data_IF_007629639541
#
_entry.id   IF_007629639541
#
_cell.length_a   1.000
_cell.length_b   1.000
_cell.length_c   1.000
_cell.angle_alpha   90.00
_cell.angle_beta   90.00
_cell.angle_gamma   90.00
#
_symmetry.space_group_name_H-M   'P 1'
#
loop_
_entity.id
_entity.type
_entity.pdbx_description
1 polymer ?
#
# COMPACT_ATOMS: atom_id res chain seq x y z
N UNK A 1 2.63 22.15 -69.80
CA UNK A 1 2.37 23.56 -69.71
C UNK A 1 0.86 23.63 -69.06
N UNK A 2 0.87 23.31 -67.77
CA UNK A 2 -0.28 23.17 -66.64
C UNK A 2 0.40 24.15 -65.19
N UNK A 3 -0.57 25.13 -65.10
CA UNK A 3 -0.06 25.53 -63.51
C UNK A 3 -0.93 25.26 -62.87
N UNK A 4 -0.47 24.47 -61.50
CA UNK A 4 -1.10 24.28 -60.75
C UNK A 4 -0.32 24.62 -59.38
N UNK A 5 -0.75 25.86 -59.09
CA UNK A 5 -0.22 26.56 -57.87
C UNK A 5 -1.33 27.27 -56.78
N UNK A 6 -2.65 26.78 -56.98
CA UNK A 6 -3.37 27.85 -55.60
C UNK A 6 -4.20 26.95 -54.65
N UNK A 7 -3.91 26.11 -54.18
CA UNK A 7 -4.50 25.03 -53.52
C UNK A 7 -3.85 24.67 -52.02
N UNK A 8 -3.22 25.31 -51.80
CA UNK A 8 -2.29 24.72 -50.46
C UNK A 8 -2.26 25.79 -49.46
N UNK A 9 -3.36 26.60 -49.17
CA UNK A 9 -3.24 28.39 -48.06
C UNK A 9 -4.76 27.85 -47.29
N UNK A 10 -5.14 27.25 -47.07
CA UNK A 10 -6.15 26.87 -46.32
C UNK A 10 -7.04 26.20 -45.25
N UNK A 11 -5.40 25.57 -44.75
CA UNK A 11 -5.82 24.71 -43.85
C UNK A 11 -4.76 24.90 -42.17
N UNK A 12 -4.49 26.00 -41.68
CA UNK A 12 -3.81 26.86 -41.10
C UNK A 12 -4.64 27.57 -40.54
N UNK A 13 -5.79 27.10 -39.42
CA UNK A 13 -5.92 27.64 -37.99
C UNK A 13 -7.36 27.27 -37.87
N UNK A 14 -7.03 26.09 -36.53
CA UNK A 14 -8.00 26.05 -35.53
C UNK A 14 -7.53 25.33 -34.89
N UNK A 15 -6.47 25.67 -34.31
CA UNK A 15 -5.29 25.16 -33.07
C UNK A 15 -6.39 25.80 -31.90
N UNK A 16 -7.53 25.58 -31.42
CA UNK A 16 -7.96 25.71 -29.70
C UNK A 16 -7.37 25.26 -29.14
N UNK A 17 -6.82 25.70 -28.06
CA UNK A 17 -6.64 25.08 -26.61
C UNK A 17 -7.64 24.71 -25.83
N UNK A 18 -8.09 23.45 -26.38
CA UNK A 18 -8.75 22.66 -25.71
C UNK A 18 -8.26 22.89 -24.16
N UNK A 19 -8.80 23.85 -23.51
CA UNK A 19 -8.58 24.05 -22.25
C UNK A 19 -8.94 23.48 -21.07
N UNK A 20 -8.81 21.59 -20.80
CA UNK A 20 -9.41 20.63 -20.42
C UNK A 20 -9.90 21.25 -19.05
N UNK A 21 -11.07 21.09 -18.71
CA UNK A 21 -10.76 21.12 -16.96
C UNK A 21 -9.68 20.60 -16.02
N UNK A 22 -9.06 21.69 -15.58
CA UNK A 22 -8.05 21.46 -14.50
C UNK A 22 -8.17 20.24 -13.42
N UNK A 23 -7.98 18.61 -13.66
CA UNK A 23 -8.64 17.93 -12.90
C UNK A 23 -8.11 18.01 -11.75
N UNK A 24 -9.33 19.03 -10.88
CA UNK A 24 -9.16 19.45 -9.55
C UNK A 24 -8.82 17.92 -8.49
N UNK A 25 -7.66 17.79 -8.00
CA UNK A 25 -6.65 17.09 -7.12
C UNK A 25 -8.10 17.16 -6.55
N UNK A 26 -9.04 15.87 -6.30
CA UNK A 26 -9.64 15.66 -5.14
C UNK A 26 -8.52 15.39 -4.02
N UNK A 27 -8.28 16.81 -2.82
CA UNK A 27 -7.61 16.29 -2.26
C UNK A 27 -8.75 15.84 -0.83
N UNK A 28 -8.59 15.14 -0.09
CA UNK A 28 -8.98 14.44 1.19
C UNK A 28 -9.32 15.43 1.79
N UNK A 29 -10.75 15.25 2.33
CA UNK A 29 -11.41 16.88 3.07
C UNK A 29 -11.17 16.76 4.36
N UNK A 30 -10.85 15.21 4.83
CA UNK A 30 -10.95 14.96 6.30
C UNK A 30 -9.86 15.59 6.88
N UNK A 31 -10.46 15.95 8.33
CA UNK A 31 -9.55 16.83 9.22
C UNK A 31 -8.17 16.52 9.26
N UNK A 32 -7.95 15.69 9.27
CA UNK A 32 -6.35 15.02 10.19
C UNK A 32 -5.99 14.19 8.88
N UNK A 33 -6.28 14.61 7.58
CA UNK A 33 -5.59 13.82 6.35
C UNK A 33 -4.24 14.12 6.39
N UNK A 34 -4.15 15.64 6.37
CA UNK A 34 -2.80 16.31 6.11
C UNK A 34 -2.38 17.40 7.06
N UNK A 35 -3.18 16.97 8.38
CA UNK A 35 -2.60 17.52 9.55
C UNK A 35 -2.00 16.91 10.85
N UNK A 36 -0.94 16.96 11.13
CA UNK A 36 0.08 16.08 12.10
C UNK A 36 -0.98 16.31 13.73
N UNK A 37 -0.84 15.47 14.54
CA UNK A 37 -1.80 15.52 15.95
C UNK A 37 -0.89 16.60 16.78
N UNK A 38 -1.03 17.32 17.76
CA UNK A 38 -0.60 17.85 18.68
C UNK A 38 0.70 17.32 19.63
N UNK A 39 0.10 16.12 19.86
CA UNK A 39 1.29 15.33 20.60
C UNK A 39 2.42 14.29 19.58
N UNK A 40 3.60 15.02 19.71
CA UNK A 40 4.20 14.53 18.67
C UNK A 40 4.85 13.12 19.06
N UNK A 41 4.69 12.24 20.16
CA UNK A 41 4.55 10.83 20.53
C UNK A 41 3.32 10.15 19.75
N UNK A 42 1.93 10.67 19.69
CA UNK A 42 0.93 9.92 18.88
C UNK A 42 1.28 10.00 17.35
N UNK A 43 1.48 11.35 16.66
CA UNK A 43 2.17 11.86 15.94
C UNK A 43 3.12 10.66 15.03
N UNK A 44 4.12 10.14 16.08
CA UNK A 44 4.96 9.68 15.31
C UNK A 44 4.87 8.23 15.45
N UNK A 45 3.54 7.75 16.33
CA UNK A 45 3.37 6.18 16.27
C UNK A 45 2.17 6.26 15.02
N UNK A 46 1.39 7.30 14.89
CA UNK A 46 0.55 7.35 13.51
C UNK A 46 1.62 7.31 12.38
N UNK A 47 2.20 8.14 12.14
CA UNK A 47 3.33 7.99 10.95
C UNK A 47 4.07 6.69 10.90
N UNK A 48 4.33 5.87 11.91
CA UNK A 48 4.91 4.71 11.35
C UNK A 48 4.01 3.37 11.41
N UNK A 49 2.91 3.76 11.73
CA UNK A 49 1.65 2.75 11.05
C UNK A 49 1.29 3.47 10.12
N UNK A 50 0.96 4.15 9.48
CA UNK A 50 0.65 4.67 8.13
C UNK A 50 1.69 4.55 7.08
N UNK A 51 3.24 3.71 7.44
CA UNK A 51 4.35 3.55 6.79
C UNK A 51 3.78 2.40 6.19
N UNK A 52 3.33 1.51 7.38
CA UNK A 52 3.26 -0.09 7.02
C UNK A 52 1.62 -0.52 6.61
N UNK A 53 0.99 0.46 6.21
CA UNK A 53 -0.49 0.73 5.50
C UNK A 53 -0.38 1.07 4.13
N UNK A 54 -0.66 -0.01 3.24
CA UNK A 54 -1.04 0.20 2.06
C UNK A 54 -2.37 1.00 1.80
N UNK A 55 -2.59 1.81 0.90
CA UNK A 55 -3.46 2.40 -0.12
C UNK A 55 -3.89 1.60 -1.27
N UNK A 56 -5.11 1.74 -1.03
CA UNK A 56 -6.21 0.80 -1.57
C UNK A 56 -6.02 0.40 -3.20
N UNK A 57 -6.23 2.47 -3.02
CA UNK A 57 -6.30 2.21 -4.59
C UNK A 57 -4.92 2.97 -5.26
N UNK A 58 -4.15 3.20 -4.84
CA UNK A 58 -2.58 3.72 -5.08
C UNK A 58 -1.78 3.00 -5.48
N UNK A 59 -1.28 1.97 -6.52
CA UNK A 59 -0.73 0.82 -6.70
C UNK A 59 0.44 0.54 -5.83
N UNK A 60 0.05 0.21 -4.77
CA UNK A 60 0.92 -0.63 -3.97
C UNK A 60 1.42 0.48 -2.49
N UNK A 61 1.68 2.15 -2.95
CA UNK A 61 1.87 2.96 -2.06
C UNK A 61 1.62 2.70 -0.90
N UNK A 62 2.19 3.15 0.36
CA UNK A 62 1.97 3.19 1.58
C UNK A 62 0.77 5.01 1.47
N UNK A 63 -0.18 4.83 3.06
CA UNK A 63 -0.84 5.80 3.09
C UNK A 63 -0.13 6.56 3.51
N UNK A 64 1.11 6.67 4.00
CA UNK A 64 2.17 7.71 4.30
C UNK A 64 2.32 8.70 3.06
N UNK A 65 2.47 7.92 1.98
CA UNK A 65 3.28 8.70 1.02
C UNK A 65 2.11 8.82 -0.62
N UNK A 66 1.43 8.29 -0.43
CA UNK A 66 0.08 8.60 -1.50
C UNK A 66 -0.95 9.93 -1.36
N UNK A 67 -0.85 10.77 -2.19
CA UNK A 67 -1.24 11.44 -2.63
C UNK A 67 -3.20 11.53 -2.70
N UNK A 68 -3.61 10.47 -2.97
CA UNK A 68 -4.86 9.86 -3.28
C UNK A 68 -5.73 10.12 -2.19
N UNK A 69 -7.33 10.64 -2.35
CA UNK A 69 -8.12 11.05 -1.71
C UNK A 69 -8.35 9.70 -0.60
N UNK A 70 -8.54 8.82 -0.96
CA UNK A 70 -8.28 7.11 0.26
C UNK A 70 -7.25 7.37 1.39
N UNK A 71 -6.12 7.40 0.70
CA UNK A 71 -5.32 7.51 1.51
C UNK A 71 -5.04 8.91 2.64
N UNK A 72 -5.92 10.06 2.05
CA UNK A 72 -6.20 10.88 3.41
C UNK A 72 -7.11 10.64 3.87
N UNK A 73 -8.45 9.73 3.89
CA UNK A 73 -9.36 9.68 4.31
C UNK A 73 -8.70 8.36 5.74
N UNK A 74 -7.85 7.46 5.06
CA UNK A 74 -6.99 6.66 5.81
C UNK A 74 -6.12 7.55 6.95
N UNK A 75 -4.96 8.06 6.61
CA UNK A 75 -4.64 8.77 7.38
C UNK A 75 -5.46 9.38 8.59
N UNK A 76 -6.24 10.02 8.23
CA UNK A 76 -7.38 10.74 9.18
C UNK A 76 -8.27 10.04 10.22
N UNK A 77 -8.73 8.27 9.89
CA UNK A 77 -9.24 7.41 10.69
C UNK A 77 -7.77 6.70 11.34
N UNK A 78 -6.58 6.64 10.98
CA UNK A 78 -5.06 6.50 11.91
C UNK A 78 -5.24 7.67 12.97
N UNK A 79 -4.93 8.58 12.49
CA UNK A 79 -4.63 9.75 14.01
C UNK A 79 -5.95 10.05 14.53
N UNK A 80 -7.54 9.55 14.20
CA UNK A 80 -8.08 9.66 14.93
C UNK A 80 -8.30 9.07 15.94
N UNK A 81 -8.07 7.92 15.65
CA UNK A 81 -7.82 6.53 16.73
C UNK A 81 -6.76 6.75 17.70
N UNK A 82 -5.90 6.50 17.30
CA UNK A 82 -4.88 6.82 18.13
C UNK A 82 -4.53 8.57 19.01
N UNK A 83 -5.18 9.59 18.70
CA UNK A 83 -5.57 10.59 19.22
C UNK A 83 -6.40 9.89 20.86
N UNK A 84 -7.64 8.86 20.10
CA UNK A 84 -8.75 8.82 20.92
C UNK A 84 -7.88 7.52 22.08
N UNK A 85 -6.61 7.46 22.08
CA UNK A 85 -5.37 6.34 22.58
C UNK A 85 -5.63 5.09 22.24
N UNK A 86 -6.28 4.79 21.15
CA UNK A 86 -5.83 3.54 20.58
C UNK A 86 -4.98 2.97 20.57
N UNK A 87 -3.68 1.62 20.37
CA UNK A 87 -2.40 1.22 20.45
C UNK A 87 -2.62 0.82 18.62
N UNK A 88 -1.40 1.47 18.66
CA UNK A 88 -1.15 1.20 16.64
C UNK A 88 -1.66 -0.07 16.37
N UNK A 89 -1.33 -1.30 17.02
CA UNK A 89 -2.50 -2.41 16.72
C UNK A 89 -3.46 -3.02 16.94
N UNK A 90 -3.96 -2.07 17.41
CA UNK A 90 -5.47 -2.25 17.57
C UNK A 90 -6.01 -1.27 16.43
N UNK A 91 -5.33 -0.84 16.32
CA UNK A 91 -5.83 0.24 14.81
C UNK A 91 -5.44 -0.27 13.50
N UNK A 92 -4.28 -1.18 13.16
CA UNK A 92 -3.83 -2.03 12.55
C UNK A 92 -4.95 -2.84 12.18
N UNK A 93 -5.40 -4.11 13.67
CA UNK A 93 -6.00 -4.86 13.72
C UNK A 93 -7.37 -4.41 12.77
N UNK A 94 -8.13 -3.45 13.28
CA UNK A 94 -9.25 -2.39 12.93
C UNK A 94 -9.36 -2.62 11.33
N UNK A 95 -8.41 -1.83 10.84
CA UNK A 95 -8.07 -1.71 9.33
C UNK A 95 -8.05 -3.30 8.64
N UNK A 96 -7.00 -3.94 9.19
CA UNK A 96 -7.45 -5.22 8.31
C UNK A 96 -8.54 -6.09 8.28
N UNK A 97 -9.53 -5.74 9.51
CA UNK A 97 -11.42 -6.26 9.57
C UNK A 97 -11.82 -6.29 8.35
N UNK A 98 -11.78 -4.11 8.60
CA UNK A 98 -12.86 -3.62 7.54
C UNK A 98 -12.25 -3.67 5.85
N UNK A 99 -11.14 -3.59 5.83
CA UNK A 99 -10.22 -4.03 4.35
C UNK A 99 -9.42 -5.14 3.52
N UNK A 100 -9.68 -5.76 4.77
CA UNK A 100 -8.37 -7.05 4.73
C UNK A 100 -7.52 -7.01 4.92
N UNK A 101 -6.96 -8.50 4.59
CA UNK A 101 -5.09 -8.34 4.87
C UNK A 101 -3.92 -7.89 3.92
N UNK A 102 -4.70 -7.71 2.38
CA UNK A 102 -3.68 -6.78 1.66
C UNK A 102 -3.46 -5.14 2.01
N UNK A 103 -4.65 -4.42 2.98
CA UNK A 103 -4.23 -3.13 3.93
C UNK A 103 -2.55 -3.13 4.82
N UNK A 104 -2.41 -4.35 5.12
CA UNK A 104 -1.33 -4.27 5.82
C UNK A 104 0.08 -4.73 5.28
N UNK A 105 1.28 -4.08 5.42
CA UNK A 105 2.47 -4.44 4.99
C UNK A 105 3.15 -5.84 5.41
N UNK A 106 2.59 -6.08 7.07
CA UNK A 106 3.18 -7.11 7.72
C UNK A 106 2.36 -8.00 7.70
N UNK A 107 2.87 -9.03 7.17
CA UNK A 107 2.26 -10.35 7.05
C UNK A 107 1.76 -10.87 8.71
N UNK A 108 0.81 -10.97 8.84
CA UNK A 108 0.16 -11.69 10.16
C UNK A 108 0.30 -13.54 9.52
N UNK A 109 0.91 -13.65 11.04
CA UNK A 109 1.25 -15.25 11.45
C UNK A 109 -0.28 -15.59 11.66
N UNK A 110 -0.92 -15.71 10.74
CA UNK A 110 -2.61 -15.94 10.77
C UNK A 110 -1.96 -17.60 10.14
N UNK A 111 -3.45 -18.63 10.67
CA UNK A 111 -3.60 -19.62 10.70
C UNK A 111 -3.38 -19.99 9.25
N UNK A 112 -3.44 -19.60 7.92
CA UNK A 112 -3.02 -19.72 6.72
C UNK A 112 -1.75 -18.96 6.00
N UNK A 113 -1.05 -18.65 7.23
CA UNK A 113 0.52 -18.46 6.84
C UNK A 113 1.55 -19.53 7.67
N UNK A 114 1.08 -20.14 8.66
CA UNK A 114 1.90 -21.06 9.25
C UNK A 114 2.31 -22.01 8.54
N UNK A 115 1.98 -22.93 7.94
CA UNK A 115 1.89 -23.98 7.06
C UNK A 115 3.24 -23.86 6.14
N UNK A 116 3.30 -22.28 5.63
CA UNK A 116 4.37 -21.71 4.45
C UNK A 116 5.60 -21.90 5.38
N UNK A 117 5.56 -21.82 6.76
CA UNK A 117 6.79 -21.54 7.64
C UNK A 117 7.37 -23.22 8.52
N UNK A 118 6.38 -23.89 8.52
CA UNK A 118 6.17 -25.22 8.91
C UNK A 118 6.74 -26.21 7.83
N UNK A 119 6.16 -26.38 6.83
CA UNK A 119 6.81 -27.19 5.90
C UNK A 119 8.29 -27.56 5.64
N UNK A 120 8.93 -25.83 5.31
CA UNK A 120 10.34 -25.89 5.23
C UNK A 120 11.08 -26.90 6.50
N UNK A 121 10.16 -26.49 7.59
CA UNK A 121 11.03 -27.11 8.74
C UNK A 121 10.78 -28.78 8.49
N UNK A 122 9.51 -29.01 8.81
CA UNK A 122 9.66 -30.67 8.48
C UNK A 122 10.05 -31.44 7.84
N UNK A 123 10.65 -30.53 6.32
CA UNK A 123 11.12 -31.60 5.59
C UNK A 123 13.06 -31.70 6.31
N UNK A 124 13.51 -30.25 6.29
CA UNK A 124 15.00 -30.14 6.65
C UNK A 124 14.65 -31.44 8.04
N UNK A 125 13.77 -31.64 9.04
CA UNK A 125 13.78 -32.64 10.11
C UNK A 125 13.70 -34.22 9.26
N UNK A 126 12.73 -34.12 8.70
CA UNK A 126 12.64 -35.39 7.63
C UNK A 126 13.89 -36.14 6.76
N UNK A 127 14.42 -34.91 6.33
CA UNK A 127 15.48 -35.42 5.37
C UNK A 127 17.15 -35.39 6.44
N UNK A 128 16.99 -35.06 7.69
CA UNK A 128 17.87 -35.02 8.34
C UNK A 128 17.91 -36.00 8.80
N UNK A 129 16.63 -36.60 9.50
CA UNK A 129 16.59 -38.33 9.71
C UNK A 129 17.14 -39.24 8.98
N UNK A 130 16.39 -39.14 7.29
CA UNK A 130 16.94 -39.79 6.77
C UNK A 130 18.61 -40.21 6.31
N UNK A 131 19.20 -39.15 6.66
CA UNK A 131 20.65 -38.88 6.54
C UNK A 131 20.73 -39.93 7.39
N UNK A 132 20.75 -39.46 8.60
CA UNK A 132 20.91 -39.86 10.19
C UNK A 132 21.37 -41.37 10.11
N UNK A 133 19.60 -42.28 9.46
CA UNK A 133 19.78 -43.27 9.55
C UNK A 133 20.77 -44.34 8.71
N UNK A 134 20.67 -42.99 7.39
CA UNK A 134 21.64 -44.24 6.45
C UNK A 134 23.03 -43.82 7.03
N UNK A 135 23.48 -43.10 7.07
CA UNK A 135 24.98 -42.36 8.02
C UNK A 135 25.48 -43.72 8.72
N UNK A 136 24.24 -43.97 9.83
CA UNK A 136 24.61 -44.82 10.78
C UNK A 136 24.43 -46.44 10.72
N UNK A 137 24.12 -46.56 9.54
CA UNK A 137 24.02 -47.65 9.08
C UNK A 137 25.15 -48.10 8.16
N UNK A 138 26.13 -47.79 7.65
CA UNK A 138 27.29 -47.45 6.98
C UNK A 138 28.44 -47.75 8.10
N UNK A 139 28.11 -47.55 9.14
CA UNK A 139 29.49 -47.24 9.87
C UNK A 139 29.40 -49.24 10.94
N UNK A 140 28.91 -49.98 11.00
CA UNK A 140 28.24 -51.57 11.00
C UNK A 140 28.71 -52.20 10.16
#
# INVERSE_FOLDING_TARGET
MTPFPLLAAAMLSLSAPIAGPAAGQMTSSAPLANTQLADAQQEASAQALMEELRCLTCQSQSIADSKAPMAGDMRHQVRSRIAAGESPEQVRAWLVERYGDYVSYRPGLDSATWPLFALPVLFLLVAGAILFRRLGRRGE
#
